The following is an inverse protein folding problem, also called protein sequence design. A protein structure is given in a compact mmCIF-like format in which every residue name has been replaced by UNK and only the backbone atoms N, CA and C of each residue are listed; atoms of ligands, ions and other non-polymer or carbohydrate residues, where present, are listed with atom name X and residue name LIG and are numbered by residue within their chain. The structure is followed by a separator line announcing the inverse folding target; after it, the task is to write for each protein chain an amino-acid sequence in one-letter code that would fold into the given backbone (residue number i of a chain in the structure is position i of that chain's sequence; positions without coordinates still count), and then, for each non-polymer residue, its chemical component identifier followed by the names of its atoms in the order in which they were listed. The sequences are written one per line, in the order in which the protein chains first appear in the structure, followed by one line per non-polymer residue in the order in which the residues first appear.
data_IF_108147272640
#
_entry.id   IF_108147272640
#
_cell.length_a   1.000
_cell.length_b   1.000
_cell.length_c   1.000
_cell.angle_alpha   90.00
_cell.angle_beta   90.00
_cell.angle_gamma   90.00
#
_symmetry.space_group_name_H-M   'P 1'
#
loop_
_entity.id
_entity.type
_entity.pdbx_description
1 polymer ?
#
# COMPACT_ATOMS: atom_id res chain seq x y z
N UNK A 1 15.44 0.86 -9.24
CA UNK A 1 14.61 0.21 -9.74
C UNK A 1 14.67 0.23 -11.62
N UNK A 2 14.75 -0.75 -12.50
CA UNK A 2 14.38 -0.53 -13.50
C UNK A 2 13.54 -0.41 -14.39
N UNK A 3 13.15 0.40 -15.05
CA UNK A 3 12.24 0.86 -16.26
C UNK A 3 11.07 -0.20 -17.25
N UNK A 4 11.57 -1.71 -16.94
CA UNK A 4 11.06 -2.92 -17.51
C UNK A 4 10.18 -3.41 -16.23
N UNK A 5 10.69 -2.85 -15.34
CA UNK A 5 10.13 -3.28 -13.88
C UNK A 5 8.44 -2.41 -13.15
N UNK A 6 8.94 -1.32 -13.45
CA UNK A 6 7.73 -0.25 -13.31
C UNK A 6 6.71 -0.82 -14.33
N UNK A 7 7.29 -0.86 -15.78
CA UNK A 7 6.24 -1.25 -16.81
C UNK A 7 5.19 -2.55 -16.63
N UNK A 8 6.16 -3.63 -16.12
CA UNK A 8 5.12 -4.75 -15.41
C UNK A 8 4.27 -4.21 -14.37
N UNK A 9 4.47 -3.97 -13.18
CA UNK A 9 3.97 -3.30 -12.23
C UNK A 9 2.87 -2.60 -12.39
N UNK A 10 3.00 -1.75 -13.52
CA UNK A 10 2.00 -0.56 -14.16
C UNK A 10 1.19 -1.20 -14.73
N UNK A 11 1.33 -2.46 -15.52
CA UNK A 11 0.48 -3.64 -16.55
C UNK A 11 -0.56 -3.86 -15.17
N UNK A 12 0.02 -4.84 -14.54
CA UNK A 12 -0.46 -5.57 -13.43
C UNK A 12 -1.43 -4.55 -12.63
N UNK A 13 -0.96 -4.02 -11.96
CA UNK A 13 -2.15 -2.66 -11.37
C UNK A 13 -3.30 -2.36 -11.76
N UNK A 14 -3.30 -2.29 -13.27
CA UNK A 14 -3.88 -1.63 -14.27
C UNK A 14 -5.07 -2.54 -14.80
N UNK A 15 -4.45 -3.96 -14.48
CA UNK A 15 -5.82 -4.24 -14.55
C UNK A 15 -6.93 -4.93 -13.69
N UNK A 16 -6.33 -4.56 -12.34
CA UNK A 16 -7.39 -4.45 -11.15
C UNK A 16 -7.85 -3.04 -10.55
N UNK A 17 -6.73 -1.96 -11.47
CA UNK A 17 -7.28 -0.59 -11.54
C UNK A 17 -7.36 0.50 -12.20
N UNK A 18 -8.14 0.31 -13.32
CA UNK A 18 -7.89 1.09 -14.35
C UNK A 18 -7.68 2.77 -14.71
N UNK A 19 -7.80 3.37 -13.31
CA UNK A 19 -7.99 4.51 -13.12
C UNK A 19 -6.15 4.84 -12.96
N UNK A 20 -5.16 3.50 -12.72
CA UNK A 20 -3.71 3.96 -12.22
C UNK A 20 -3.91 5.53 -13.75
N UNK A 21 -2.97 6.13 -12.87
CA UNK A 21 -2.34 7.19 -13.49
C UNK A 21 -0.89 7.00 -13.56
N UNK A 22 -0.17 6.94 -12.35
CA UNK A 22 1.44 6.81 -12.42
C UNK A 22 1.98 6.38 -10.85
N UNK A 23 3.04 5.65 -10.95
CA UNK A 23 3.51 4.97 -9.80
C UNK A 23 4.22 6.11 -8.87
N UNK A 24 4.40 5.91 -8.07
CA UNK A 24 4.49 6.98 -6.74
C UNK A 24 5.72 6.83 -5.98
N UNK A 25 6.13 5.38 -5.16
CA UNK A 25 6.34 4.93 -4.52
C UNK A 25 6.54 3.23 -4.60
N UNK A 26 7.76 2.72 -4.83
CA UNK A 26 7.71 0.70 -4.80
C UNK A 26 8.95 0.69 -3.79
N UNK A 27 8.03 -0.18 -2.73
CA UNK A 27 9.14 -1.30 -1.79
C UNK A 27 9.29 -2.44 -2.23
N UNK A 28 10.83 -3.00 -2.75
CA UNK A 28 10.71 -4.18 -2.68
C UNK A 28 9.88 -5.65 -2.12
N UNK A 29 9.81 -4.94 -0.33
CA UNK A 29 9.53 -5.63 0.23
C UNK A 29 8.05 -4.99 1.38
N UNK A 30 6.77 -5.76 1.80
CA UNK A 30 5.69 -5.11 2.71
C UNK A 30 5.29 -6.73 3.12
N UNK A 31 5.00 -6.47 4.53
CA UNK A 31 3.95 -7.43 5.44
C UNK A 31 2.98 -7.00 5.31
N UNK A 32 1.55 -8.02 5.11
CA UNK A 32 0.32 -6.99 5.47
C UNK A 32 -0.17 -7.82 6.54
N UNK A 33 -0.77 -7.22 7.81
CA UNK A 33 -1.57 -7.13 8.93
C UNK A 33 -2.57 -6.71 9.05
N UNK A 34 -3.43 -7.44 9.88
CA UNK A 34 -4.79 -6.79 10.14
C UNK A 34 -5.11 -6.44 11.69
N UNK A 35 -5.62 -5.55 12.14
CA UNK A 35 -5.79 -5.09 13.26
C UNK A 35 -7.42 -5.54 13.73
N UNK A 36 -7.95 -7.20 14.63
CA UNK A 36 -9.25 -7.30 14.99
C UNK A 36 -9.21 -7.82 16.26
N UNK A 37 -10.22 -7.99 17.31
CA UNK A 37 -10.03 -8.52 18.47
C UNK A 37 -9.29 -8.08 19.54
N UNK A 38 -9.01 -6.92 19.13
CA UNK A 38 -7.63 -6.61 20.21
C UNK A 38 -6.21 -6.85 20.00
N UNK A 39 -5.70 -7.76 18.73
CA UNK A 39 -4.39 -8.17 18.50
C UNK A 39 -4.23 -8.27 17.11
N UNK A 40 -3.27 -8.24 16.64
CA UNK A 40 -2.45 -8.10 15.50
C UNK A 40 -2.83 -8.99 14.60
N UNK A 41 -3.15 -9.49 13.37
CA UNK A 41 -3.10 -11.06 12.94
C UNK A 41 -2.31 -10.73 11.41
N UNK A 42 -1.09 -11.67 11.24
CA UNK A 42 -0.42 -11.45 9.73
C UNK A 42 -1.56 -12.01 8.78
N UNK A 43 -2.04 -11.31 7.89
CA UNK A 43 -2.25 -12.09 6.37
C UNK A 43 -1.80 -12.84 5.83
N UNK A 44 -0.61 -13.60 5.85
CA UNK A 44 -0.04 -14.05 4.85
C UNK A 44 0.39 -13.41 3.51
N UNK A 45 0.37 -12.35 3.38
CA UNK A 45 0.51 -11.59 2.55
C UNK A 45 1.77 -10.66 2.25
N UNK A 46 2.61 -10.89 1.76
CA UNK A 46 4.16 -10.36 1.75
C UNK A 46 4.75 -10.24 0.17
N UNK A 47 5.26 -9.22 -0.04
CA UNK A 47 5.83 -8.97 -1.43
C UNK A 47 5.96 -8.01 -1.80
N UNK A 48 5.75 -7.36 -3.42
CA UNK A 48 6.30 -6.02 -3.58
C UNK A 48 5.13 -4.95 -3.37
N UNK A 49 5.62 -3.50 -2.58
CA UNK A 49 4.79 -2.62 -2.22
C UNK A 49 4.64 -1.96 -3.58
N UNK A 50 3.48 -1.33 -3.58
CA UNK A 50 3.32 0.04 -4.85
C UNK A 50 2.03 1.18 -4.35
N UNK A 51 2.63 2.19 -4.21
CA UNK A 51 2.13 3.53 -3.98
C UNK A 51 1.63 4.00 -5.30
N UNK A 52 0.41 4.34 -5.76
CA UNK A 52 0.10 4.87 -7.02
C UNK A 52 -0.95 5.80 -7.13
N UNK A 53 -0.87 7.05 -7.95
CA UNK A 53 -1.71 7.57 -8.25
C UNK A 53 -3.15 7.73 -9.41
N UNK A 54 -4.28 8.08 -9.01
CA UNK A 54 -5.48 7.72 -9.99
C UNK A 54 -6.03 9.12 -10.61
N UNK A 55 -6.71 8.67 -11.60
CA UNK A 55 -7.16 9.78 -12.71
C UNK A 55 -8.66 10.48 -11.76
N UNK A 56 -9.39 8.95 -10.58
CA UNK A 56 -10.39 9.63 -10.16
C UNK A 56 -9.89 9.19 -8.53
N UNK A 57 -11.43 9.99 -7.76
CA UNK A 57 -11.42 9.80 -6.60
C UNK A 57 -11.18 8.25 -6.13
N UNK A 58 -11.29 7.63 -4.77
CA UNK A 58 -9.95 8.54 -3.90
C UNK A 58 -8.64 8.56 -4.84
N UNK A 59 -7.79 9.82 -4.81
CA UNK A 59 -6.98 9.96 -5.75
C UNK A 59 -5.34 9.28 -5.38
N UNK A 60 -5.29 8.34 -4.70
CA UNK A 60 -4.02 7.98 -3.96
C UNK A 60 -4.82 6.10 -4.03
N UNK A 61 -4.19 4.81 -4.33
CA UNK A 61 -3.82 4.05 -4.37
C UNK A 61 -2.55 3.02 -3.91
N UNK A 62 -2.79 1.65 -3.06
CA UNK A 62 -1.44 1.37 -2.73
C UNK A 62 -1.88 -0.19 -3.17
N UNK A 63 -1.69 -1.30 -3.32
CA UNK A 63 -1.35 -2.47 -3.33
C UNK A 63 0.00 -3.30 -3.15
N UNK A 64 -0.32 -4.09 -2.40
CA UNK A 64 1.05 -5.29 -2.40
C UNK A 64 0.69 -6.43 -3.09
N UNK A 65 2.25 -6.65 -4.04
CA UNK A 65 1.81 -7.88 -5.07
C UNK A 65 2.50 -9.23 -4.17
N UNK A 66 1.87 -10.38 -3.87
CA UNK A 66 1.57 -11.36 -2.75
C UNK A 66 2.29 -12.12 -3.60
N UNK A 67 3.63 -12.76 -2.86
CA UNK A 67 4.87 -14.06 -3.44
C UNK A 67 4.37 -14.84 -2.83
N UNK A 68 3.43 -15.00 -2.03
CA UNK A 68 2.50 -16.84 -1.48
C UNK A 68 1.65 -17.08 -2.23
N UNK A 69 0.46 -16.28 -2.56
CA UNK A 69 -0.70 -17.12 -3.21
C UNK A 69 -0.95 -16.01 -4.25
N UNK A 70 -1.89 -16.00 -4.80
CA UNK A 70 -2.67 -15.27 -6.00
C UNK A 70 -3.83 -13.94 -5.11
N UNK A 71 -3.71 -14.28 -3.82
CA UNK A 71 -4.29 -12.95 -3.15
C UNK A 71 -3.52 -11.93 -2.73
N UNK A 72 -3.51 -10.79 -3.87
CA UNK A 72 -2.63 -9.44 -3.39
C UNK A 72 -3.59 -8.85 -1.91
N UNK A 73 -3.05 -7.87 -2.32
CA UNK A 73 -3.51 -6.69 -1.00
C UNK A 73 -3.43 -5.08 -1.84
N UNK A 74 -5.11 -4.49 -1.80
CA UNK A 74 -4.62 -3.06 -2.11
C UNK A 74 -5.92 -2.38 -1.15
N UNK A 75 -5.54 -0.93 -1.22
CA UNK A 75 -6.26 0.00 -0.71
C UNK A 75 -6.70 1.38 -1.44
N UNK A 76 -7.66 2.15 -1.78
CA UNK A 76 -7.21 3.50 -2.03
C UNK A 76 -7.46 4.33 -0.72
N UNK A 77 -6.71 5.47 -1.08
CA UNK A 77 -6.84 6.24 0.28
C UNK A 77 -7.20 7.80 0.27
N UNK A 78 -7.67 8.13 1.26
CA UNK A 78 -8.98 8.85 1.10
C UNK A 78 -8.02 10.45 2.19
N UNK A 79 -8.97 11.44 2.20
CA UNK A 79 -8.20 12.44 2.97
C UNK A 79 -8.75 11.90 4.52
N UNK A 80 -9.66 11.16 4.94
CA UNK A 80 -10.29 10.80 5.75
C UNK A 80 -9.34 9.48 6.50
N UNK A 81 -8.32 8.96 5.66
CA UNK A 81 -7.68 8.04 5.82
C UNK A 81 -6.45 8.49 6.88
N UNK A 82 -6.36 7.86 8.21
CA UNK A 82 -5.40 8.30 9.29
C UNK A 82 -4.43 7.20 9.02
N UNK A 83 -2.97 7.49 9.86
CA UNK A 83 -1.79 6.67 9.72
C UNK A 83 -1.36 6.99 11.13
N UNK A 84 -0.51 6.26 11.21
CA UNK A 84 0.18 5.85 12.60
C UNK A 84 1.74 5.26 11.76
N UNK A 85 2.81 5.57 12.35
CA UNK A 85 4.20 4.97 12.39
C UNK A 85 4.61 4.50 13.48
N UNK A 86 5.26 3.28 13.35
CA UNK A 86 6.29 2.92 14.54
C UNK A 86 7.38 2.17 14.04
N UNK A 87 8.56 2.63 13.91
CA UNK A 87 10.06 2.28 13.09
C UNK A 87 9.10 1.90 12.10
N UNK A 88 9.68 0.50 11.39
CA UNK A 88 9.20 -0.05 9.85
C UNK A 88 7.48 -0.23 10.08
N UNK A 89 7.18 -0.25 10.78
CA UNK A 89 5.46 -0.64 10.93
C UNK A 89 4.88 0.47 10.41
N UNK A 90 3.45 0.84 9.43
CA UNK A 90 2.71 1.71 9.21
C UNK A 90 1.25 1.33 9.49
N UNK A 91 0.49 2.11 10.11
CA UNK A 91 -1.43 1.56 10.11
C UNK A 91 -1.85 2.62 9.47
N UNK A 92 -3.27 2.15 8.82
CA UNK A 92 -3.67 2.52 7.99
C UNK A 92 -5.23 2.25 8.49
N UNK A 93 -6.12 3.30 8.72
CA UNK A 93 -6.90 3.31 8.99
C UNK A 93 -8.48 4.42 8.63
N UNK A 94 -8.80 3.68 7.86
CA UNK A 94 -9.45 4.09 6.43
C UNK A 94 -11.38 4.63 7.45
N UNK A 95 -11.74 4.10 8.78
CA UNK A 95 -12.69 4.71 9.50
C UNK A 95 -14.19 4.03 8.82
N UNK A 96 -13.50 3.22 7.95
CA UNK A 96 -14.50 1.62 7.69
C UNK A 96 -14.91 0.91 8.91
N UNK A 97 -15.65 -0.18 8.34
CA UNK A 97 -15.94 -1.52 9.20
C UNK A 97 -14.83 -2.68 8.83
N UNK A 98 -13.75 -2.51 7.84
CA UNK A 98 -12.79 -3.36 7.56
C UNK A 98 -11.33 -3.38 8.63
N UNK A 99 -11.61 -2.76 9.35
CA UNK A 99 -10.91 -2.54 10.54
C UNK A 99 -9.59 -1.23 10.11
N UNK A 100 -8.25 -1.44 10.89
CA UNK A 100 -6.95 -0.89 10.52
C UNK A 100 -6.05 -2.29 10.16
N UNK A 101 -5.76 -1.38 8.83
CA UNK A 101 -4.49 -2.28 8.37
C UNK A 101 -3.20 -2.02 8.73
N UNK A 102 -2.33 -2.94 8.55
CA UNK A 102 -0.77 -2.97 9.06
C UNK A 102 0.09 -3.32 7.88
N UNK A 103 1.08 -2.56 7.53
CA UNK A 103 2.14 -2.50 6.61
C UNK A 103 3.60 -2.69 7.32
N UNK A 104 4.54 -4.02 7.72
CA UNK A 104 5.46 -3.84 7.36
C UNK A 104 6.41 -3.85 5.91
N UNK A 105 7.27 -3.19 6.95
CA UNK A 105 8.30 -3.00 5.55
C UNK A 105 10.12 -3.25 6.04
N UNK A 106 10.76 -4.26 5.28
CA UNK A 106 11.74 -4.08 6.15
C UNK A 106 12.54 -3.00 6.18
N UNK A 107 12.75 -1.86 5.92
CA UNK A 107 13.50 -0.79 6.05
C UNK A 107 12.43 0.27 6.99
N UNK A 108 13.07 1.05 7.87
CA UNK A 108 12.70 1.76 8.65
C UNK A 108 12.21 3.42 8.03
N UNK A 109 12.81 3.52 7.16
CA UNK A 109 12.47 4.65 6.16
C UNK A 109 11.70 4.84 5.29
N UNK A 110 10.97 3.31 4.65
CA UNK A 110 10.00 3.39 3.97
C UNK A 110 8.78 4.16 4.21
N UNK A 111 8.15 3.90 5.55
CA UNK A 111 7.08 4.38 6.25
C UNK A 111 6.74 5.99 5.94
N UNK A 112 8.06 6.38 6.51
CA UNK A 112 7.64 8.00 6.41
C UNK A 112 7.76 8.35 5.02
N UNK A 113 8.96 7.86 3.62
CA UNK A 113 8.87 8.31 2.71
C UNK A 113 7.33 7.96 1.85
N UNK A 114 6.53 6.79 2.23
CA UNK A 114 5.16 6.88 1.98
C UNK A 114 4.30 7.51 2.04
N UNK A 115 4.57 8.26 3.80
CA UNK A 115 3.38 9.57 4.13
C UNK A 115 4.25 10.47 2.86
N UNK A 116 5.37 10.85 3.28
CA UNK A 116 5.55 11.90 2.36
C UNK A 116 5.08 12.24 0.90
N UNK A 117 5.32 10.99 0.43
CA UNK A 117 4.75 11.28 -0.71
C UNK A 117 3.14 11.18 -0.89
N UNK A 118 2.47 10.51 -0.01
CA UNK A 118 0.70 10.95 -0.16
C UNK A 118 0.62 12.50 0.54
N UNK A 119 1.66 13.17 1.19
CA UNK A 119 1.23 14.26 1.92
C UNK A 119 1.48 15.37 0.44
N UNK A 120 2.23 14.86 -0.70
CA UNK A 120 2.59 15.92 -2.18
C UNK A 120 1.04 15.64 -2.68
N UNK A 121 0.47 14.68 -2.61
CA UNK A 121 -0.93 14.45 -3.75
C UNK A 121 -2.30 14.62 -3.01
N UNK A 122 -2.42 14.89 -2.02
CA UNK A 122 -3.58 15.10 -1.14
C UNK A 122 -3.43 16.48 -0.75
#
# INVERSE_FOLDING_TARGET
MGEREEQILTREIRKEDPSLKGLLYISNFASVYHYGDGEWDKLNIEGTFVMYSRECYPFVGIYVFNRKSLKDFYLHLTKETSFGIKKNFMTINRREKDGIHGLWFHDNTHPQEVLRCLEEFL
#
